data_IF_568875412147
#
_entry.id   IF_568875412147
#
_cell.length_a   1.000
_cell.length_b   1.000
_cell.length_c   1.000
_cell.angle_alpha   90.00
_cell.angle_beta   90.00
_cell.angle_gamma   90.00
#
_symmetry.space_group_name_H-M   'P 1'
#
loop_
_entity.id
_entity.type
_entity.pdbx_description
1 polymer ?
#
# COMPACT_ATOMS: atom_id res chain seq x y z
N UNK A 1 -43.51 62.16 -0.89
CA UNK A 1 -42.95 61.30 0.33
C UNK A 1 -41.11 61.44 0.24
N UNK A 2 -40.87 61.81 0.81
CA UNK A 2 -38.59 62.01 1.16
C UNK A 2 -38.56 60.86 1.53
N UNK A 3 -37.18 60.12 1.18
CA UNK A 3 -36.89 58.94 1.44
C UNK A 3 -35.84 59.66 2.31
N UNK A 4 -35.96 58.47 3.90
CA UNK A 4 -34.38 59.06 4.70
C UNK A 4 -33.72 57.92 4.29
N UNK A 5 -32.35 58.45 3.82
CA UNK A 5 -31.04 57.51 4.07
C UNK A 5 -30.49 57.40 5.35
N UNK A 6 -30.66 56.65 6.32
CA UNK A 6 -29.49 56.27 7.57
C UNK A 6 -28.35 55.54 7.23
N UNK A 7 -27.69 56.82 6.71
CA UNK A 7 -25.77 55.79 6.91
C UNK A 7 -25.34 55.00 7.75
N UNK A 8 -25.08 53.90 7.82
CA UNK A 8 -25.10 53.09 9.37
C UNK A 8 -22.88 53.73 9.05
N UNK A 9 -22.07 54.20 10.09
CA UNK A 9 -20.39 53.89 10.04
C UNK A 9 -20.76 53.10 10.64
N UNK A 10 -19.61 51.83 9.98
CA UNK A 10 -19.07 50.52 10.50
C UNK A 10 -17.54 51.32 10.92
N UNK A 11 -17.67 51.43 12.33
CA UNK A 11 -16.37 51.69 13.09
C UNK A 11 -15.77 50.22 12.36
N UNK A 12 -14.43 49.96 12.28
CA UNK A 12 -13.79 48.72 12.36
C UNK A 12 -12.77 49.05 13.48
N UNK A 13 -13.03 48.48 14.90
CA UNK A 13 -12.26 48.11 15.66
C UNK A 13 -10.92 47.55 15.27
N UNK A 14 -9.70 47.93 14.53
CA UNK A 14 -8.89 47.17 14.49
C UNK A 14 -8.13 46.38 15.92
N UNK A 15 -8.54 45.64 16.46
CA UNK A 15 -8.06 44.68 17.95
C UNK A 15 -6.67 44.23 17.20
N UNK A 16 -5.22 44.46 17.01
CA UNK A 16 -4.35 44.25 16.86
C UNK A 16 -4.26 43.20 18.40
N UNK A 17 -4.29 41.75 17.90
CA UNK A 17 -4.39 40.83 18.65
C UNK A 17 -2.76 40.37 18.50
N UNK A 18 -1.92 41.13 19.94
CA UNK A 18 -0.62 40.26 19.91
C UNK A 18 -0.74 38.28 20.04
N UNK A 19 -1.06 37.89 19.27
CA UNK A 19 -0.67 36.45 19.72
C UNK A 19 0.87 36.13 19.83
N UNK A 20 1.09 36.19 21.71
CA UNK A 20 1.90 35.68 21.99
C UNK A 20 1.55 33.88 21.80
N UNK A 21 2.21 33.39 20.34
CA UNK A 21 2.31 31.91 20.00
C UNK A 21 2.70 31.33 21.43
N UNK A 22 2.49 31.05 22.47
CA UNK A 22 2.21 29.70 23.57
C UNK A 22 3.40 28.55 22.80
N UNK A 23 4.57 28.67 22.36
CA UNK A 23 5.21 27.78 22.02
C UNK A 23 4.99 26.52 23.35
N UNK A 24 4.06 25.65 22.14
CA UNK A 24 4.11 24.53 23.21
C UNK A 24 5.17 23.73 23.72
N UNK A 25 5.37 23.18 24.93
CA UNK A 25 6.23 22.64 25.64
C UNK A 25 6.27 21.60 24.97
N UNK A 26 8.21 21.06 24.15
CA UNK A 26 8.20 19.41 23.28
C UNK A 26 7.84 18.62 23.74
N UNK A 27 8.18 18.58 25.44
CA UNK A 27 8.22 17.37 26.30
C UNK A 27 8.84 17.67 27.41
N UNK A 28 9.19 17.03 28.40
CA UNK A 28 10.04 16.86 29.83
C UNK A 28 11.47 16.54 29.56
N UNK A 29 12.46 16.61 30.98
CA UNK A 29 13.61 16.04 30.82
C UNK A 29 13.40 15.46 32.27
N UNK A 30 12.63 15.32 32.87
CA UNK A 30 12.31 15.12 34.62
C UNK A 30 11.71 14.03 34.65
N UNK A 31 10.58 13.51 33.65
CA UNK A 31 9.80 12.25 33.61
C UNK A 31 10.81 10.51 33.58
N UNK A 32 9.89 9.27 33.99
CA UNK A 32 10.53 8.31 34.13
C UNK A 32 11.51 7.96 32.79
N UNK A 33 12.21 7.32 33.16
CA UNK A 33 12.80 6.55 31.65
C UNK A 33 11.72 5.86 31.46
N UNK A 34 11.54 4.58 30.03
CA UNK A 34 10.86 3.84 29.45
C UNK A 34 11.29 2.78 29.52
N UNK A 35 10.63 1.52 30.47
CA UNK A 35 11.57 0.04 30.68
C UNK A 35 12.26 -0.37 29.37
N UNK A 36 13.26 -0.38 29.36
CA UNK A 36 14.36 -0.97 28.70
C UNK A 36 14.90 -0.07 27.31
N UNK A 37 14.40 1.29 27.19
CA UNK A 37 14.23 2.35 26.45
C UNK A 37 15.69 3.45 27.13
N UNK A 38 16.25 4.18 26.47
CA UNK A 38 17.51 5.26 26.85
C UNK A 38 16.46 6.61 26.54
N UNK A 39 14.93 6.96 26.25
CA UNK A 39 14.21 7.55 26.35
C UNK A 39 13.17 8.15 27.16
N UNK A 40 12.86 9.20 27.72
CA UNK A 40 12.31 9.34 29.13
C UNK A 40 10.74 9.17 28.33
N UNK A 41 9.29 9.27 29.36
CA UNK A 41 8.12 9.22 29.00
C UNK A 41 7.97 10.72 28.24
N UNK A 42 7.77 11.04 27.33
CA UNK A 42 7.57 12.32 26.53
C UNK A 42 8.64 13.28 27.19
N UNK A 43 9.89 12.79 26.40
CA UNK A 43 11.48 13.22 26.60
C UNK A 43 11.39 14.36 25.18
N UNK A 44 11.70 15.77 25.51
CA UNK A 44 11.80 16.90 24.87
C UNK A 44 12.81 16.52 23.46
N UNK A 45 14.08 15.82 23.81
CA UNK A 45 15.13 15.11 23.15
C UNK A 45 14.76 14.06 22.27
N UNK A 46 14.00 13.17 22.30
CA UNK A 46 13.66 12.34 21.53
C UNK A 46 12.99 12.51 19.89
N UNK A 47 13.59 12.27 19.02
CA UNK A 47 13.91 12.53 17.22
C UNK A 47 12.64 12.65 17.19
N UNK A 48 11.83 13.83 16.51
CA UNK A 48 10.14 13.47 16.16
C UNK A 48 10.42 12.80 14.88
N UNK A 49 9.08 11.69 14.93
CA UNK A 49 9.39 11.22 13.57
C UNK A 49 9.24 11.91 11.88
N UNK A 50 9.76 11.42 10.90
CA UNK A 50 10.13 12.17 9.64
C UNK A 50 8.16 12.32 8.93
N UNK A 51 8.35 13.29 8.31
CA UNK A 51 7.26 13.52 7.87
C UNK A 51 6.80 13.14 6.67
N UNK A 52 6.11 12.42 6.85
CA UNK A 52 5.35 11.54 5.05
C UNK A 52 3.91 12.25 4.33
N UNK A 53 4.21 12.70 3.47
CA UNK A 53 3.01 13.09 2.68
C UNK A 53 2.06 12.26 2.45
N UNK A 54 0.84 12.07 2.79
CA UNK A 54 0.16 10.66 2.44
C UNK A 54 -0.59 11.40 1.27
N UNK A 55 -0.87 10.05 0.66
CA UNK A 55 -1.41 10.44 -0.96
C UNK A 55 -2.47 10.88 -0.80
N UNK A 56 -2.33 12.25 -2.08
CA UNK A 56 -3.56 12.89 -1.95
C UNK A 56 -4.67 12.23 -2.66
N UNK A 57 -4.59 10.97 -3.93
CA UNK A 57 -5.94 10.10 -3.76
C UNK A 57 -6.05 8.51 -3.04
N UNK A 58 -7.32 8.14 -2.84
CA UNK A 58 -7.29 7.05 -1.82
C UNK A 58 -6.58 5.99 -2.89
N UNK A 59 -5.83 4.96 -2.06
CA UNK A 59 -5.13 3.79 -3.57
C UNK A 59 -3.05 4.39 -4.25
N UNK A 60 -3.14 5.70 -3.96
CA UNK A 60 -1.97 6.17 -4.48
C UNK A 60 -0.89 5.60 -3.03
N UNK A 61 0.20 5.44 -3.65
CA UNK A 61 1.13 5.37 -2.69
C UNK A 61 1.52 6.42 -2.03
N UNK A 62 1.92 6.77 -0.92
CA UNK A 62 2.47 7.85 0.32
C UNK A 62 3.83 8.09 -0.58
N UNK A 63 3.78 9.54 0.03
CA UNK A 63 5.59 9.95 -0.28
C UNK A 63 6.87 9.15 -0.29
N UNK A 64 7.04 8.13 1.12
CA UNK A 64 7.98 7.43 1.59
C UNK A 64 8.04 5.95 0.93
N UNK A 65 6.86 5.59 0.15
CA UNK A 65 6.94 4.72 -0.80
C UNK A 65 8.03 3.75 -1.57
N UNK A 66 8.34 3.15 -1.94
CA UNK A 66 9.41 2.16 -2.95
C UNK A 66 8.37 1.88 -3.57
N UNK A 67 7.93 2.53 -4.92
CA UNK A 67 7.42 2.30 -6.07
C UNK A 67 8.17 1.14 -6.66
N UNK A 68 7.57 -0.34 -6.71
CA UNK A 68 7.78 -1.36 -7.77
C UNK A 68 7.41 -1.32 -8.90
N UNK A 69 6.97 -0.70 -9.53
CA UNK A 69 6.13 -0.55 -10.41
C UNK A 69 5.28 0.76 -11.04
N UNK A 70 5.34 1.37 -11.86
CA UNK A 70 4.73 2.66 -11.95
C UNK A 70 3.93 2.81 -13.43
N UNK A 71 3.84 1.53 -14.03
CA UNK A 71 2.86 1.20 -15.32
C UNK A 71 3.59 1.30 -16.68
N UNK A 72 5.12 1.75 -16.53
CA UNK A 72 5.82 2.04 -17.46
C UNK A 72 6.81 1.22 -18.25
N UNK A 73 7.72 0.30 -17.12
CA UNK A 73 8.69 -0.89 -17.28
C UNK A 73 8.99 -1.70 -16.38
N UNK A 74 9.54 -2.80 -16.59
CA UNK A 74 10.14 -3.22 -15.73
C UNK A 74 11.54 -3.51 -15.04
N UNK A 75 12.17 -2.35 -15.27
CA UNK A 75 13.49 -1.97 -14.63
C UNK A 75 14.00 -2.11 -12.98
N UNK A 76 12.69 -2.24 -12.44
CA UNK A 76 13.15 -2.54 -11.24
C UNK A 76 12.94 -4.62 -11.05
N UNK A 77 12.80 -5.19 -12.34
CA UNK A 77 12.47 -6.53 -11.80
C UNK A 77 12.86 -7.35 -12.87
N UNK A 78 13.83 -8.93 -12.58
CA UNK A 78 14.48 -9.51 -13.32
C UNK A 78 13.61 -10.49 -12.99
N UNK A 79 13.73 -11.58 -14.76
CA UNK A 79 13.55 -13.01 -14.49
C UNK A 79 14.12 -13.76 -12.89
N UNK A 80 13.50 -14.24 -12.60
CA UNK A 80 13.84 -15.56 -11.29
C UNK A 80 14.47 -16.27 -11.90
N UNK A 81 14.24 -17.04 -12.76
CA UNK A 81 15.23 -18.42 -13.59
C UNK A 81 16.38 -17.94 -13.84
N UNK A 82 16.57 -17.10 -14.90
CA UNK A 82 17.77 -16.50 -15.84
C UNK A 82 18.69 -15.64 -14.89
N UNK A 83 18.12 -14.78 -13.94
CA UNK A 83 18.54 -13.67 -13.97
C UNK A 83 19.16 -12.16 -14.79
N UNK A 84 18.45 -12.16 -15.53
CA UNK A 84 18.27 -11.53 -16.81
C UNK A 84 16.94 -10.43 -16.59
N UNK A 85 16.85 -9.76 -17.72
CA UNK A 85 15.12 -9.02 -17.66
C UNK A 85 13.95 -9.47 -17.75
N UNK A 86 13.56 -8.97 -17.15
CA UNK A 86 11.83 -9.40 -16.81
C UNK A 86 11.26 -9.63 -17.60
N UNK A 87 10.23 -10.14 -18.64
CA UNK A 87 9.85 -10.42 -20.29
C UNK A 87 8.39 -10.79 -20.07
N UNK A 88 7.89 -9.95 -19.13
CA UNK A 88 6.19 -9.81 -19.00
C UNK A 88 6.36 -8.44 -19.91
N UNK A 89 4.64 -9.05 -20.36
CA UNK A 89 4.16 -7.58 -21.10
C UNK A 89 3.91 -6.38 -20.27
N UNK A 90 3.92 -5.23 -21.05
CA UNK A 90 3.99 -3.64 -20.05
C UNK A 90 2.88 -2.87 -21.28
N UNK A 91 1.71 -2.74 -20.79
CA UNK A 91 0.80 -1.98 -21.64
C UNK A 91 -0.77 -1.68 -20.63
N UNK A 92 -0.77 -0.38 -20.66
CA UNK A 92 -2.12 0.53 -20.38
C UNK A 92 -2.19 0.18 -18.78
N UNK A 93 -0.67 0.69 -18.73
CA UNK A 93 -0.38 1.06 -16.83
C UNK A 93 -0.32 -0.21 -16.10
N UNK A 94 -0.24 -1.83 -16.63
CA UNK A 94 0.00 -2.87 -16.02
C UNK A 94 0.66 -3.69 -16.67
N UNK A 95 1.75 -4.29 -15.64
CA UNK A 95 2.32 -5.46 -16.32
C UNK A 95 1.10 -7.06 -16.58
N UNK A 96 1.74 -7.88 -17.27
CA UNK A 96 0.76 -9.45 -17.74
C UNK A 96 2.18 -10.13 -18.02
N UNK A 97 1.57 -11.27 -17.62
CA UNK A 97 1.77 -12.55 -17.44
C UNK A 97 2.20 -13.17 -19.24
N UNK A 98 3.42 -13.12 -19.13
CA UNK A 98 3.65 -13.50 -20.70
C UNK A 98 3.84 -15.21 -20.54
N UNK A 99 2.97 -15.81 -21.21
CA UNK A 99 2.94 -17.64 -21.07
C UNK A 99 4.45 -18.05 -21.55
N UNK A 100 5.23 -18.86 -20.68
CA UNK A 100 6.59 -18.93 -20.96
C UNK A 100 7.85 -18.76 -21.07
N UNK A 101 7.49 -17.27 -20.40
CA UNK A 101 8.61 -16.38 -19.99
C UNK A 101 9.08 -16.75 -18.24
N UNK A 102 8.50 -17.09 -17.76
CA UNK A 102 8.60 -17.92 -16.26
C UNK A 102 8.23 -16.80 -15.32
N UNK A 103 8.78 -16.43 -14.23
CA UNK A 103 8.54 -15.63 -13.32
C UNK A 103 9.33 -14.46 -12.92
N UNK A 104 9.17 -14.12 -12.44
CA UNK A 104 10.08 -12.44 -11.95
C UNK A 104 10.45 -12.00 -10.52
N UNK A 105 10.96 -11.10 -10.26
CA UNK A 105 11.65 -11.26 -9.02
C UNK A 105 11.87 -9.79 -9.16
N UNK A 106 11.20 -8.90 -7.85
CA UNK A 106 12.42 -7.57 -7.69
C UNK A 106 14.09 -7.78 -7.70
N UNK A 107 14.88 -6.54 -8.26
CA UNK A 107 15.85 -6.58 -8.24
C UNK A 107 16.53 -6.39 -6.68
N UNK A 108 15.93 -5.18 -6.78
CA UNK A 108 16.42 -4.96 -4.91
C UNK A 108 15.41 -5.88 -4.26
N UNK A 109 15.83 -5.99 -3.04
CA UNK A 109 16.21 -7.29 -2.05
C UNK A 109 15.09 -6.78 -0.92
N UNK A 110 14.29 -7.17 -0.19
CA UNK A 110 13.34 -6.73 1.13
C UNK A 110 13.29 -7.76 2.41
N UNK A 111 13.68 -6.67 3.39
CA UNK A 111 13.19 -7.96 4.79
C UNK A 111 11.54 -7.29 4.81
N UNK A 112 11.40 -7.06 6.33
CA UNK A 112 9.72 -6.64 6.97
C UNK A 112 9.51 -5.71 5.95
N UNK A 113 8.29 -6.30 5.59
CA UNK A 113 7.91 -4.65 4.84
C UNK A 113 6.38 -4.81 4.90
N UNK A 114 5.77 -3.60 4.43
CA UNK A 114 4.35 -3.33 3.86
C UNK A 114 4.51 -3.39 2.43
N UNK A 115 3.49 -4.37 2.20
CA UNK A 115 3.38 -4.48 0.13
C UNK A 115 1.62 -4.19 -0.06
N UNK A 116 1.76 -3.17 -0.80
CA UNK A 116 0.85 -3.09 -1.84
C UNK A 116 0.94 -3.58 -2.85
N UNK A 117 -0.08 -4.57 -3.59
CA UNK A 117 -0.48 -4.93 -4.83
C UNK A 117 -1.72 -5.15 -5.28
N UNK A 118 -1.87 -4.93 -6.75
CA UNK A 118 -3.12 -4.83 -7.03
C UNK A 118 -3.07 -5.96 -8.40
N UNK A 119 -4.05 -6.38 -8.49
CA UNK A 119 -3.82 -7.78 -9.59
C UNK A 119 -5.31 -7.97 -9.91
N UNK A 120 -5.25 -8.48 -11.08
CA UNK A 120 -6.73 -8.70 -11.80
C UNK A 120 -6.83 -9.96 -12.80
N UNK A 121 -7.83 -11.29 -12.48
CA UNK A 121 -7.73 -12.16 -13.72
C UNK A 121 -8.60 -11.48 -14.82
N UNK A 122 -8.03 -12.09 -15.75
CA UNK A 122 -8.72 -11.59 -17.17
C UNK A 122 -10.49 -12.23 -17.30
N UNK A 123 -10.92 -11.60 -18.01
CA UNK A 123 -12.45 -12.25 -18.13
C UNK A 123 -12.40 -12.72 -19.23
N UNK A 124 -12.00 -13.17 -19.92
CA UNK A 124 -12.02 -14.29 -20.62
C UNK A 124 -10.94 -15.61 -20.35
N UNK A 125 -10.52 -15.80 -18.87
CA UNK A 125 -10.31 -16.89 -18.40
C UNK A 125 -10.87 -18.19 -18.38
N UNK A 126 -9.94 -19.30 -18.91
CA UNK A 126 -10.57 -20.76 -18.98
C UNK A 126 -9.62 -21.78 -17.54
N UNK A 127 -10.98 -22.58 -17.66
CA UNK A 127 -10.26 -23.63 -16.57
C UNK A 127 -11.09 -24.25 -15.36
N UNK A 128 -10.84 -24.64 -14.22
CA UNK A 128 -11.56 -24.97 -13.22
C UNK A 128 -10.42 -24.80 -12.22
N UNK A 129 -10.65 -24.96 -10.91
CA UNK A 129 -9.66 -25.60 -9.68
C UNK A 129 -8.58 -24.46 -9.19
N UNK A 130 -7.30 -25.09 -9.65
CA UNK A 130 -6.12 -24.18 -9.61
C UNK A 130 -5.46 -24.10 -10.95
N UNK A 131 -6.41 -24.60 -12.31
CA UNK A 131 -6.02 -24.31 -12.97
C UNK A 131 -6.40 -23.19 -13.68
N UNK A 132 -7.38 -22.42 -13.09
CA UNK A 132 -7.93 -21.56 -13.55
C UNK A 132 -7.20 -20.04 -13.17
N UNK A 133 -6.98 -19.11 -13.48
CA UNK A 133 -5.88 -17.70 -13.37
C UNK A 133 -5.07 -18.24 -12.26
N UNK A 134 -4.61 -18.78 -12.53
CA UNK A 134 -3.61 -19.12 -10.98
C UNK A 134 -2.19 -18.18 -11.05
N UNK A 135 -1.76 -18.10 -10.47
CA UNK A 135 -0.25 -16.94 -10.13
C UNK A 135 0.22 -16.77 -8.60
N UNK A 136 0.81 -16.28 -8.06
CA UNK A 136 1.59 -16.31 -6.48
C UNK A 136 2.05 -15.05 -6.45
N UNK A 137 2.29 -14.80 -5.06
CA UNK A 137 3.35 -13.37 -4.73
C UNK A 137 3.74 -14.61 -3.69
N UNK A 138 5.54 -14.52 -3.90
CA UNK A 138 6.50 -15.16 -3.18
C UNK A 138 7.14 -13.71 -2.22
N UNK A 139 6.99 -14.71 -1.01
CA UNK A 139 7.78 -14.27 0.08
C UNK A 139 9.39 -14.77 0.38
N UNK A 140 10.45 -14.25 1.03
CA UNK A 140 11.68 -14.67 0.85
C UNK A 140 12.09 -16.16 -0.58
N UNK A 141 10.88 -15.96 -1.69
CA UNK A 141 11.19 -17.05 -2.31
C UNK A 141 10.76 -18.25 -1.33
N UNK A 142 9.62 -19.04 -0.70
CA UNK A 142 9.21 -19.88 0.09
C UNK A 142 7.98 -19.68 0.59
N UNK A 143 7.26 -18.79 0.77
CA UNK A 143 6.07 -18.09 0.76
C UNK A 143 5.46 -17.45 -0.11
N UNK A 144 3.91 -18.27 -0.57
CA UNK A 144 3.53 -17.81 -1.42
C UNK A 144 2.18 -17.33 -1.17
N UNK A 145 1.95 -16.37 -0.97
CA UNK A 145 0.45 -15.78 -1.07
C UNK A 145 -0.12 -15.85 -2.36
N UNK A 146 -1.17 -16.86 -2.61
CA UNK A 146 -1.78 -17.53 -3.62
C UNK A 146 -2.87 -16.22 -4.45
N UNK A 147 -2.64 -16.12 -5.82
CA UNK A 147 -3.31 -15.81 -6.36
C UNK A 147 -4.58 -16.45 -6.96
N UNK A 148 -5.54 -16.59 -7.46
CA UNK A 148 -6.02 -17.76 -7.99
C UNK A 148 -7.71 -16.67 -8.21
N UNK A 149 -8.34 -17.36 -9.29
CA UNK A 149 -9.87 -16.75 -9.82
C UNK A 149 -10.58 -18.09 -8.72
N UNK A 150 -10.51 -17.18 -7.97
CA UNK A 150 -11.65 -18.12 -6.59
C UNK A 150 -13.08 -17.71 -6.84
N UNK A 151 -13.74 -16.46 -7.65
CA UNK A 151 -14.70 -16.14 -8.17
C UNK A 151 -15.96 -17.45 -8.40
N UNK A 152 -16.66 -18.23 -7.59
CA UNK A 152 -17.47 -19.31 -8.55
C UNK A 152 -16.31 -20.24 -8.55
N UNK A 153 -15.62 -20.52 -8.01
CA UNK A 153 -14.32 -21.67 -8.68
C UNK A 153 -13.93 -22.87 -7.55
N UNK A 154 -14.24 -23.73 -6.99
CA UNK A 154 -14.06 -24.86 -6.30
C UNK A 154 -12.49 -25.20 -6.29
N UNK A 155 -12.26 -25.14 -5.17
CA UNK A 155 -10.28 -25.94 -5.32
C UNK A 155 -10.57 -25.78 -3.64
N UNK A 156 -9.11 -27.06 -3.37
CA UNK A 156 -9.02 -27.06 -2.02
C UNK A 156 -8.69 -25.16 -0.89
N UNK A 157 -8.81 -25.44 -0.25
CA UNK A 157 -9.60 -23.79 0.63
C UNK A 157 -8.31 -23.27 0.66
N UNK A 158 -7.13 -23.86 1.26
CA UNK A 158 -5.60 -23.48 1.27
C UNK A 158 -4.76 -23.63 0.18
N UNK A 159 -5.39 -23.11 -1.24
CA UNK A 159 -5.27 -22.74 -2.61
C UNK A 159 -6.04 -21.91 -3.08
N UNK A 160 -7.04 -21.12 -1.84
CA UNK A 160 -7.75 -20.49 -2.72
C UNK A 160 -6.85 -18.82 -2.94
N UNK A 161 -7.30 -17.83 -3.12
CA UNK A 161 -6.59 -16.51 -3.13
C UNK A 161 -6.41 -16.29 -1.70
N UNK A 162 -5.72 -15.39 -1.53
CA UNK A 162 -5.27 -14.74 0.22
C UNK A 162 -4.62 -16.15 0.54
N UNK A 163 -4.63 -17.24 0.13
CA UNK A 163 -3.69 -18.39 1.24
C UNK A 163 -2.37 -18.15 1.65
N UNK A 164 -1.73 -18.56 2.45
CA UNK A 164 -0.90 -19.19 2.25
C UNK A 164 -0.53 -20.43 1.64
N UNK A 165 -0.25 -20.61 0.89
CA UNK A 165 -0.44 -21.36 -0.16
C UNK A 165 0.11 -22.96 0.68
N UNK A 166 -1.22 -23.53 0.60
CA UNK A 166 -0.50 -25.48 1.21
C UNK A 166 -0.71 -24.97 2.92
N UNK A 167 -1.09 -23.93 3.52
CA UNK A 167 -0.75 -23.88 5.20
C UNK A 167 -1.95 -23.17 5.26
N UNK A 168 -2.13 -22.22 5.43
CA UNK A 168 -3.17 -21.29 5.79
C UNK A 168 -4.28 -20.84 4.81
N UNK A 169 -6.08 -21.55 4.71
CA UNK A 169 -6.56 -21.03 3.76
C UNK A 169 -7.10 -19.50 4.19
N UNK A 170 -7.50 -18.43 3.59
CA UNK A 170 -7.95 -17.45 3.87
C UNK A 170 -9.45 -17.26 4.78
N UNK A 171 -9.67 -16.69 5.68
CA UNK A 171 -10.95 -16.50 6.46
C UNK A 171 -11.88 -16.70 5.81
N UNK A 172 -12.12 -15.76 4.86
CA UNK A 172 -13.15 -15.65 3.92
C UNK A 172 -12.54 -15.70 2.30
N UNK A 173 -14.00 -16.24 1.51
CA UNK A 173 -13.64 -15.91 -0.59
C UNK A 173 -14.04 -14.41 -0.66
N UNK A 174 -13.35 -13.27 -0.34
CA UNK A 174 -13.57 -12.17 -0.89
C UNK A 174 -12.89 -11.87 -2.42
N UNK A 175 -12.70 -13.10 -3.43
CA UNK A 175 -12.29 -12.68 -4.51
C UNK A 175 -13.12 -11.94 -5.30
N UNK A 176 -12.93 -11.34 -6.13
CA UNK A 176 -13.94 -10.61 -7.25
C UNK A 176 -14.06 -11.36 -8.25
N UNK A 177 -15.33 -10.97 -9.29
CA UNK A 177 -15.02 -11.83 -10.70
C UNK A 177 -14.19 -11.68 -11.78
N UNK A 178 -13.69 -12.04 -12.89
CA UNK A 178 -12.61 -11.81 -13.70
C UNK A 178 -13.05 -10.35 -14.24
N UNK A 179 -12.03 -10.02 -14.55
CA UNK A 179 -12.11 -8.50 -15.22
C UNK A 179 -12.00 -7.41 -14.35
N UNK A 180 -12.53 -7.93 -12.78
CA UNK A 180 -12.14 -6.96 -11.89
C UNK A 180 -10.83 -6.71 -10.97
N UNK A 181 -9.92 -5.50 -10.73
CA UNK A 181 -8.99 -5.27 -10.27
C UNK A 181 -9.40 -5.50 -8.52
N UNK A 182 -8.34 -6.71 -7.78
CA UNK A 182 -8.39 -6.59 -6.48
C UNK A 182 -7.24 -6.13 -5.83
N UNK A 183 -7.12 -5.93 -4.49
CA UNK A 183 -6.18 -5.18 -4.03
C UNK A 183 -5.64 -6.61 -2.59
N UNK A 184 -4.12 -6.64 -2.52
CA UNK A 184 -3.83 -7.12 -1.33
C UNK A 184 -2.71 -6.43 -0.60
N UNK A 185 -3.04 -6.23 0.36
CA UNK A 185 -2.32 -5.52 1.88
C UNK A 185 -1.52 -6.78 2.38
N UNK A 186 -0.25 -6.58 2.39
CA UNK A 186 0.55 -7.80 2.91
C UNK A 186 1.46 -6.98 3.95
N UNK A 187 1.23 -7.75 5.21
CA UNK A 187 2.66 -7.28 5.99
C UNK A 187 3.10 -8.41 6.53
N UNK A 188 4.80 -8.22 6.22
CA UNK A 188 5.56 -9.33 6.28
C UNK A 188 6.63 -9.22 7.44
N UNK A 189 6.66 -9.90 8.23
CA UNK A 189 7.59 -9.38 9.49
C UNK A 189 8.42 -10.59 10.07
#
# INVERSE_FOLDING_TARGET
>A
MRAIAVGLALVAILTVGFFMGVMGQLGYEDTPFLPGQKWRVHDSKRPQPPVVAPASIPGNPPSDAIILFDGKDLSKWRSAWTGGPARWKVENGYMEIVPGTGDIQTVEEFGDCQLHIEWMIPEDVKGSGQGRGNSGIFLMGRYEIQVLDSYENQTYADGMAAAVYGQYPPLVNACRKPGEWQTYDIIWI
#
